data_IF_636236454014
#
_entry.id   IF_636236454014
#
_cell.length_a   1.000
_cell.length_b   1.000
_cell.length_c   1.000
_cell.angle_alpha   90.00
_cell.angle_beta   90.00
_cell.angle_gamma   90.00
#
_symmetry.space_group_name_H-M   'P 1'
#
loop_
_entity.id
_entity.type
_entity.pdbx_description
1 polymer ?
#
# COMPACT_ATOMS: atom_id res chain seq x y z
N UNK A 1 6.18 -1.54 -14.39
CA UNK A 1 7.40 -1.70 -13.85
C UNK A 1 8.15 -2.44 -14.70
N UNK A 2 9.40 -2.63 -14.87
CA UNK A 2 10.40 -3.20 -15.73
C UNK A 2 10.87 -4.46 -14.68
N UNK A 3 10.97 -5.80 -14.88
CA UNK A 3 11.17 -6.64 -14.15
C UNK A 3 11.08 -8.36 -15.37
N UNK A 4 11.31 -9.30 -14.99
CA UNK A 4 11.57 -10.87 -15.19
C UNK A 4 10.78 -11.77 -14.68
N UNK A 5 9.99 -12.08 -15.87
CA UNK A 5 9.58 -13.58 -15.18
C UNK A 5 10.10 -14.56 -14.89
N UNK A 6 10.00 -15.19 -13.43
CA UNK A 6 10.79 -16.44 -12.79
C UNK A 6 9.53 -17.32 -13.28
N UNK A 7 9.86 -18.34 -13.36
CA UNK A 7 8.78 -19.67 -13.79
C UNK A 7 8.72 -20.24 -12.45
N UNK A 8 7.60 -20.59 -11.83
CA UNK A 8 7.90 -21.98 -10.36
C UNK A 8 6.81 -22.51 -11.21
N UNK A 9 6.74 -23.79 -10.11
CA UNK A 9 5.80 -24.76 -9.91
C UNK A 9 5.06 -24.72 -8.39
N UNK A 10 3.67 -24.46 -8.59
CA UNK A 10 3.32 -24.88 -7.78
C UNK A 10 2.61 -26.02 -7.18
N UNK A 11 3.19 -26.89 -6.08
CA UNK A 11 3.46 -28.28 -6.15
C UNK A 11 1.89 -29.22 -5.46
N UNK A 12 1.68 -30.12 -5.71
CA UNK A 12 0.90 -30.85 -5.36
C UNK A 12 0.76 -30.87 -3.72
N UNK A 13 -0.49 -30.25 -3.26
CA UNK A 13 -1.24 -30.68 -2.20
C UNK A 13 -2.33 -31.39 -1.98
N UNK A 14 -1.98 -32.28 -0.89
CA UNK A 14 -3.90 -32.72 -0.89
C UNK A 14 -4.40 -32.53 0.17
N UNK A 15 -3.38 -31.85 0.87
CA UNK A 15 -4.37 -31.47 2.28
C UNK A 15 -5.03 -30.39 2.11
N UNK A 16 -5.07 -29.06 0.95
CA UNK A 16 -5.59 -28.01 0.52
C UNK A 16 -7.09 -28.02 0.35
N UNK A 17 -7.54 -27.64 1.14
CA UNK A 17 -9.10 -27.66 0.73
C UNK A 17 -9.62 -26.90 -0.42
N UNK A 18 -9.53 -27.26 -1.60
CA UNK A 18 -9.67 -26.80 -2.61
C UNK A 18 -10.25 -28.03 -3.47
N UNK A 19 -11.18 -27.74 -4.72
CA UNK A 19 -11.42 -28.41 -5.79
C UNK A 19 -10.50 -29.56 -6.24
N UNK A 20 -10.59 -30.54 -6.76
CA UNK A 20 -9.38 -32.08 -7.06
C UNK A 20 -8.55 -30.85 -8.27
N UNK A 21 -9.66 -30.01 -8.91
CA UNK A 21 -8.80 -29.47 -10.29
C UNK A 21 -7.55 -28.55 -9.94
N UNK A 22 -7.72 -27.75 -8.55
CA UNK A 22 -6.44 -26.94 -8.13
C UNK A 22 -5.30 -27.51 -7.16
N UNK A 23 -5.64 -29.34 -6.34
CA UNK A 23 -4.75 -29.51 -5.91
C UNK A 23 -3.60 -29.79 -6.80
N UNK A 24 -3.89 -30.17 -7.97
CA UNK A 24 -2.75 -30.42 -8.82
C UNK A 24 -1.92 -29.69 -8.98
N UNK A 25 -0.59 -30.23 -9.08
CA UNK A 25 0.73 -29.17 -9.79
C UNK A 25 0.69 -28.88 -11.07
N UNK A 26 1.28 -27.22 -10.74
CA UNK A 26 0.99 -26.59 -12.06
C UNK A 26 2.15 -25.39 -12.23
N UNK A 27 2.51 -25.34 -13.22
CA UNK A 27 3.53 -24.01 -13.62
C UNK A 27 2.77 -22.89 -13.77
N UNK A 28 3.43 -21.67 -13.03
CA UNK A 28 2.97 -20.51 -13.41
C UNK A 28 4.26 -19.76 -13.35
N UNK A 29 4.21 -18.37 -13.87
CA UNK A 29 5.31 -17.14 -14.22
C UNK A 29 5.39 -16.07 -12.82
N UNK A 30 6.04 -15.64 -11.90
CA UNK A 30 6.01 -14.82 -10.92
C UNK A 30 6.95 -13.67 -11.23
N UNK A 31 6.34 -12.58 -11.51
CA UNK A 31 7.29 -11.26 -11.73
C UNK A 31 8.10 -11.02 -10.88
N UNK A 32 9.41 -10.41 -11.23
CA UNK A 32 10.11 -9.91 -10.06
C UNK A 32 10.43 -8.86 -10.57
N UNK A 33 10.08 -7.78 -10.16
CA UNK A 33 10.75 -6.45 -11.02
C UNK A 33 11.77 -5.93 -10.78
N UNK A 34 12.42 -5.18 -11.63
CA UNK A 34 13.63 -4.74 -11.66
C UNK A 34 14.01 -3.91 -10.13
N UNK A 35 15.14 -3.37 -9.38
CA UNK A 35 15.17 -2.53 -8.41
C UNK A 35 15.60 -0.85 -8.74
N UNK A 36 15.00 -0.74 -8.48
CA UNK A 36 14.48 0.74 -7.99
C UNK A 36 15.43 1.91 -7.90
N UNK A 37 16.12 1.87 -7.02
CA UNK A 37 17.62 2.53 -6.11
C UNK A 37 18.28 3.07 -6.53
N UNK A 38 18.90 2.76 -8.10
CA UNK A 38 19.68 2.82 -9.00
C UNK A 38 18.92 3.58 -10.48
N UNK A 39 17.56 3.81 -10.36
CA UNK A 39 16.68 4.01 -11.54
C UNK A 39 16.99 5.37 -12.09
N UNK A 40 17.39 5.57 -13.45
CA UNK A 40 17.66 6.46 -14.23
C UNK A 40 16.65 6.82 -15.04
N UNK A 41 15.99 7.61 -14.21
CA UNK A 41 14.55 8.49 -14.60
C UNK A 41 14.53 9.82 -15.85
N UNK A 42 14.42 10.03 -16.63
CA UNK A 42 14.24 10.67 -17.27
C UNK A 42 12.52 11.41 -18.20
N UNK A 43 12.17 12.41 -17.49
CA UNK A 43 11.01 13.18 -18.27
C UNK A 43 11.06 13.93 -19.10
N UNK A 44 9.78 12.90 -20.20
CA UNK A 44 9.48 13.75 -21.16
C UNK A 44 8.82 15.52 -20.33
N UNK A 45 9.30 16.12 -21.95
CA UNK A 45 9.36 18.02 -21.20
C UNK A 45 7.96 18.29 -20.85
N UNK A 46 6.76 17.91 -21.62
CA UNK A 46 5.60 17.68 -21.17
C UNK A 46 5.35 16.96 -19.91
N UNK A 47 5.60 16.28 -19.82
CA UNK A 47 5.21 15.45 -18.26
C UNK A 47 6.34 16.01 -17.21
N UNK A 48 7.27 16.70 -17.48
CA UNK A 48 7.76 17.90 -16.19
C UNK A 48 7.16 18.83 -16.22
N UNK A 49 6.65 19.61 -17.15
CA UNK A 49 5.65 20.83 -17.15
C UNK A 49 4.39 20.44 -16.31
N UNK A 50 3.70 19.40 -16.20
CA UNK A 50 2.74 19.17 -15.61
C UNK A 50 3.00 18.45 -14.02
N UNK A 51 4.11 17.78 -13.95
CA UNK A 51 4.39 17.74 -12.21
C UNK A 51 4.89 19.20 -11.77
N UNK A 52 5.17 19.93 -12.54
CA UNK A 52 5.63 21.43 -12.29
C UNK A 52 4.55 21.85 -11.71
N UNK A 53 3.69 22.31 -12.20
CA UNK A 53 2.16 22.69 -12.66
C UNK A 53 1.82 22.04 -11.12
N UNK A 54 1.21 20.75 -10.69
CA UNK A 54 0.97 20.07 -9.88
C UNK A 54 1.55 20.23 -8.45
N UNK A 55 2.75 20.26 -8.23
CA UNK A 55 3.37 20.98 -7.06
C UNK A 55 3.39 21.94 -6.89
N UNK A 56 3.21 23.10 -7.82
CA UNK A 56 3.42 24.38 -7.50
C UNK A 56 1.81 24.92 -6.91
N UNK A 57 1.03 23.83 -7.83
CA UNK A 57 -0.69 23.96 -6.96
C UNK A 57 -0.82 23.93 -5.45
N UNK A 58 0.00 22.39 -5.42
CA UNK A 58 -0.32 21.93 -4.09
C UNK A 58 0.77 23.19 -3.09
N UNK A 59 1.92 23.09 -3.47
CA UNK A 59 2.90 24.37 -2.39
C UNK A 59 1.61 26.02 -2.12
N UNK A 60 1.01 26.23 -3.16
CA UNK A 60 0.20 27.54 -3.13
C UNK A 60 -1.11 27.47 -2.33
N UNK A 61 -1.67 26.36 -1.97
CA UNK A 61 -3.03 25.21 -0.83
C UNK A 61 -2.13 25.27 0.05
N UNK A 62 -0.58 25.03 0.41
CA UNK A 62 -0.35 24.79 1.38
C UNK A 62 0.08 26.18 1.94
N UNK A 63 1.09 27.11 1.34
CA UNK A 63 1.37 28.31 1.68
C UNK A 63 -0.11 29.44 2.25
N UNK A 64 -1.36 29.51 1.31
CA UNK A 64 -1.99 30.52 1.92
C UNK A 64 -2.71 30.06 3.26
N UNK A 65 -3.23 28.83 3.60
CA UNK A 65 -4.64 28.27 4.18
C UNK A 65 -3.89 27.31 5.80
N UNK A 66 -2.55 26.96 5.88
CA UNK A 66 -2.06 25.92 5.95
C UNK A 66 -3.12 25.77 7.92
N UNK A 67 -3.26 26.85 8.92
CA UNK A 67 -3.47 26.93 10.16
C UNK A 67 -5.49 26.58 10.18
N UNK A 68 -5.89 27.32 8.85
CA UNK A 68 -7.46 27.25 8.63
C UNK A 68 -8.29 25.91 8.57
N UNK A 69 -7.22 25.32 7.39
CA UNK A 69 -7.42 23.85 6.59
C UNK A 69 -7.31 22.78 7.55
N UNK A 70 -6.46 22.88 8.97
CA UNK A 70 -6.00 21.75 9.78
C UNK A 70 -7.28 21.03 10.01
N UNK A 71 -8.48 21.75 10.22
CA UNK A 71 -10.02 20.69 10.54
C UNK A 71 -9.65 20.23 9.02
N UNK A 72 -9.93 20.03 8.21
CA UNK A 72 -10.47 20.06 6.72
C UNK A 72 -9.01 18.90 6.82
N UNK A 73 -8.11 19.12 6.37
CA UNK A 73 -7.34 18.43 6.37
C UNK A 73 -7.48 16.59 7.08
N UNK A 74 -7.61 17.09 8.23
CA UNK A 74 -8.35 15.78 9.07
C UNK A 74 -9.55 14.99 8.26
N UNK A 75 -10.61 15.71 8.32
CA UNK A 75 -11.61 15.39 7.12
C UNK A 75 -11.24 14.53 5.73
N UNK A 76 -10.91 15.42 5.22
CA UNK A 76 -10.02 15.17 3.73
C UNK A 76 -9.21 13.61 3.74
N UNK A 77 -8.56 13.21 4.87
CA UNK A 77 -7.13 11.96 5.01
C UNK A 77 -8.39 10.88 5.73
N UNK A 78 -9.53 11.46 6.61
CA UNK A 78 -10.58 10.25 6.93
C UNK A 78 -11.47 10.08 5.34
N UNK A 79 -11.86 10.85 4.72
CA UNK A 79 -12.75 10.77 3.20
C UNK A 79 -11.67 9.57 2.02
N UNK A 80 -10.52 9.78 2.34
CA UNK A 80 -9.07 9.68 1.25
C UNK A 80 -9.16 7.71 2.39
N UNK A 81 -9.09 7.57 3.52
CA UNK A 81 -8.99 6.47 4.16
C UNK A 81 -10.78 5.40 3.63
N UNK A 82 -11.75 5.88 3.83
CA UNK A 82 -12.80 5.63 3.17
C UNK A 82 -13.01 4.63 1.55
N UNK A 83 -12.23 6.16 0.98
CA UNK A 83 -12.61 6.16 -0.20
C UNK A 83 -11.44 4.77 -1.11
N UNK A 84 -10.48 4.42 -0.16
CA UNK A 84 -9.59 3.84 -0.09
C UNK A 84 -9.53 2.88 0.04
N UNK A 85 -10.53 2.51 1.62
CA UNK A 85 -10.72 0.92 1.45
C UNK A 85 -12.12 0.99 0.52
N UNK A 86 -13.20 1.60 -0.07
CA UNK A 86 -13.71 1.22 -1.40
C UNK A 86 -13.07 0.54 -2.53
N UNK A 87 -11.92 1.03 -3.07
CA UNK A 87 -11.32 0.55 -4.10
C UNK A 87 -11.00 -1.03 -4.02
N UNK A 88 -10.77 -1.49 -2.31
CA UNK A 88 -10.58 -2.90 -1.95
C UNK A 88 -11.93 -3.84 -1.92
N UNK A 89 -13.12 -2.94 -2.44
CA UNK A 89 -14.48 -3.65 -2.35
C UNK A 89 -15.44 -3.30 -0.80
N UNK A 90 -14.75 -2.78 0.11
CA UNK A 90 -15.71 -3.14 1.26
C UNK A 90 -17.22 -1.59 0.53
N UNK A 91 -17.73 -1.66 1.31
CA UNK A 91 -18.84 -0.92 1.57
C UNK A 91 -19.98 -0.75 2.51
N UNK A 92 -19.58 0.70 3.67
CA UNK A 92 -19.94 0.91 4.60
C UNK A 92 -20.76 2.02 4.43
N UNK A 93 -21.44 2.39 4.84
CA UNK A 93 -21.97 3.91 4.36
C UNK A 93 -21.96 4.93 5.23
N UNK A 94 -21.33 6.15 5.10
CA UNK A 94 -21.15 7.12 6.48
C UNK A 94 -21.76 6.98 7.70
N UNK A 95 -23.37 6.69 7.58
CA UNK A 95 -23.82 6.97 8.85
C UNK A 95 -23.32 5.68 9.91
N UNK A 96 -22.98 4.23 9.37
CA UNK A 96 -23.21 3.15 9.57
C UNK A 96 -21.43 3.05 10.04
N UNK A 97 -20.65 3.91 9.48
CA UNK A 97 -19.44 4.04 9.78
C UNK A 97 -19.01 5.07 11.17
N UNK A 98 -19.64 6.30 10.83
CA UNK A 98 -19.66 7.09 11.98
C UNK A 98 -20.60 6.53 13.84
N UNK A 99 -21.56 5.69 13.52
CA UNK A 99 -21.78 4.57 14.69
C UNK A 99 -20.66 3.53 15.09
N UNK A 100 -20.20 3.11 14.14
CA UNK A 100 -19.21 2.25 14.41
C UNK A 100 -17.87 2.56 14.83
N UNK A 101 -17.33 3.84 15.12
CA UNK A 101 -16.34 4.79 15.38
C UNK A 101 -16.82 4.78 17.10
N UNK A 102 -18.15 5.49 17.07
CA UNK A 102 -18.96 5.83 18.60
C UNK A 102 -18.36 4.39 18.99
N UNK A 103 -19.14 2.89 18.81
CA UNK A 103 -19.19 1.96 19.32
C UNK A 103 -17.58 1.33 19.80
N UNK A 104 -16.36 1.80 18.94
CA UNK A 104 -15.64 1.69 19.00
C UNK A 104 -14.78 2.04 20.17
N UNK A 105 -14.92 3.38 20.19
CA UNK A 105 -14.56 4.33 21.82
C UNK A 105 -15.20 3.71 22.25
N UNK A 106 -16.05 3.09 22.91
CA UNK A 106 -17.22 2.78 23.89
C UNK A 106 -16.39 1.27 24.20
N UNK A 107 -15.69 0.34 23.51
CA UNK A 107 -15.70 -0.84 23.23
C UNK A 107 -16.46 -1.79 22.94
N UNK A 108 -17.56 -1.18 22.09
CA UNK A 108 -18.49 -2.23 21.98
C UNK A 108 -18.15 -2.99 20.16
N UNK A 109 -18.36 -4.21 20.16
CA UNK A 109 -17.75 -4.77 19.18
C UNK A 109 -18.73 -4.43 17.79
N UNK A 110 -17.53 -4.00 16.68
CA UNK A 110 -18.99 -3.26 15.16
C UNK A 110 -18.04 -4.20 14.37
N UNK A 111 -18.81 -4.26 13.22
CA UNK A 111 -18.68 -5.22 11.66
C UNK A 111 -17.03 -5.51 11.47
N UNK A 112 -16.35 -6.64 10.44
CA UNK A 112 -15.29 -6.49 10.38
C UNK A 112 -14.94 -5.50 8.90
N UNK A 113 -15.99 -4.94 7.75
CA UNK A 113 -15.64 -4.00 7.08
C UNK A 113 -15.69 -2.69 7.96
N UNK A 114 -16.30 -2.41 9.04
CA UNK A 114 -15.92 -1.25 9.84
C UNK A 114 -14.95 -1.19 10.43
N UNK A 115 -14.39 -2.39 10.99
CA UNK A 115 -13.11 -2.08 11.83
C UNK A 115 -11.67 -2.04 10.67
N UNK A 116 -11.99 -2.48 9.70
CA UNK A 116 -10.68 -2.61 8.76
C UNK A 116 -10.86 -1.14 7.87
N UNK A 117 -11.93 -0.34 8.03
CA UNK A 117 -11.96 0.83 7.17
C UNK A 117 -11.33 2.01 8.40
N UNK A 118 -12.09 1.71 9.83
CA UNK A 118 -11.26 2.72 10.60
C UNK A 118 -9.86 2.21 10.95
N UNK A 119 -9.18 0.87 11.00
CA UNK A 119 -8.32 0.64 10.94
C UNK A 119 -7.09 1.62 10.03
N UNK A 120 -7.69 1.93 8.52
CA UNK A 120 -7.12 2.40 7.36
C UNK A 120 -7.14 3.70 7.86
N UNK A 121 -8.17 4.07 8.47
CA UNK A 121 -7.72 5.51 8.81
C UNK A 121 -6.83 6.40 9.64
N UNK A 122 -6.68 5.07 11.13
CA UNK A 122 -5.73 5.01 12.16
C UNK A 122 -4.12 4.63 11.44
N UNK A 123 -3.56 3.99 10.68
CA UNK A 123 -2.91 3.55 9.78
C UNK A 123 -2.33 5.10 8.65
N UNK A 124 -3.66 5.45 7.86
CA UNK A 124 -3.08 6.56 7.41
C UNK A 124 -2.62 8.13 7.96
N UNK A 125 -2.97 8.03 9.37
CA UNK A 125 -3.36 9.05 10.62
C UNK A 125 -1.59 9.02 11.20
N UNK A 126 -1.29 7.88 11.14
CA UNK A 126 -0.06 7.46 11.37
C UNK A 126 0.94 7.39 10.60
N UNK A 127 0.34 6.93 9.27
CA UNK A 127 1.71 7.40 8.45
C UNK A 127 1.97 8.74 7.99
N UNK A 128 1.12 9.40 8.25
CA UNK A 128 1.22 11.11 7.79
C UNK A 128 1.68 11.99 9.00
N UNK A 129 1.37 11.38 10.56
CA UNK A 129 1.79 12.18 11.43
C UNK A 129 2.64 11.36 12.21
N UNK A 130 3.58 10.47 11.63
CA UNK A 130 4.72 9.84 12.92
C UNK A 130 5.49 9.17 12.11
N UNK A 131 4.73 8.62 10.91
CA UNK A 131 6.16 7.82 9.95
C UNK A 131 6.58 9.35 8.85
N UNK A 132 5.99 9.30 8.34
CA UNK A 132 6.12 10.99 7.43
C UNK A 132 7.43 11.75 8.26
N UNK A 133 7.47 12.15 9.98
CA UNK A 133 8.26 12.82 9.94
C UNK A 133 9.88 11.98 10.59
N UNK A 134 9.94 10.61 9.82
CA UNK A 134 11.06 10.54 9.62
C UNK A 134 11.55 9.73 8.27
N UNK A 135 12.62 9.06 7.71
CA UNK A 135 12.53 8.82 6.63
C UNK A 135 12.21 7.03 6.55
N UNK A 136 11.50 6.87 5.45
CA UNK A 136 10.99 5.96 5.34
C UNK A 136 11.54 4.67 5.39
N UNK A 137 11.87 3.49 6.25
CA UNK A 137 12.33 2.50 5.86
C UNK A 137 11.70 1.42 6.43
N UNK A 138 12.21 -0.32 6.13
CA UNK A 138 11.53 -1.56 5.91
C UNK A 138 10.73 -1.16 7.57
N UNK A 139 11.13 -0.58 8.72
CA UNK A 139 10.50 -0.46 9.67
C UNK A 139 9.02 0.17 10.18
N UNK A 140 9.24 1.22 9.15
CA UNK A 140 8.05 2.20 9.51
C UNK A 140 6.95 1.70 8.16
N UNK A 141 6.98 1.19 7.16
CA UNK A 141 6.69 0.51 6.54
C UNK A 141 5.52 -0.94 7.28
N UNK A 142 6.41 -1.74 7.87
CA UNK A 142 5.79 -2.45 8.76
C UNK A 142 5.22 -2.03 9.74
N UNK A 143 5.33 -0.61 10.03
CA UNK A 143 4.74 -0.36 11.40
C UNK A 143 3.20 0.59 10.67
N UNK A 144 3.35 1.24 9.82
CA UNK A 144 1.83 1.43 9.14
C UNK A 144 0.89 0.42 8.64
N UNK A 145 1.64 -0.61 8.06
CA UNK A 145 0.83 -2.46 7.59
C UNK A 145 0.48 -2.78 9.59
N UNK A 146 0.98 -2.77 10.35
CA UNK A 146 0.99 -3.46 11.58
C UNK A 146 -0.28 -2.44 12.08
N UNK A 147 -0.36 -0.79 11.99
CA UNK A 147 -1.87 -0.47 12.69
C UNK A 147 -2.76 -0.49 11.92
N UNK A 148 -2.70 -0.74 10.69
CA UNK A 148 -3.78 -1.28 9.38
C UNK A 148 -4.37 -2.29 9.70
N UNK A 149 -3.49 -3.44 10.07
CA UNK A 149 -4.20 -4.86 10.24
C UNK A 149 -4.06 -5.23 11.74
N UNK A 150 -3.79 -4.39 12.76
CA UNK A 150 -4.04 -4.85 14.27
C UNK A 150 -5.74 -5.27 14.54
N UNK A 151 -6.03 -4.45 14.14
CA UNK A 151 -7.80 -4.88 14.44
C UNK A 151 -8.32 -6.11 13.35
N UNK A 152 -7.82 -6.38 12.49
CA UNK A 152 -8.38 -8.09 11.41
C UNK A 152 -8.85 -9.04 11.80
N UNK A 153 -9.78 -9.43 11.27
CA UNK A 153 -9.51 -11.07 11.27
C UNK A 153 -7.56 -11.46 11.21
N UNK A 154 -6.77 -10.60 10.23
CA UNK A 154 -5.56 -11.23 9.63
C UNK A 154 -4.31 -10.64 10.37
N UNK A 155 -5.24 -10.14 11.76
CA UNK A 155 -4.08 -9.54 12.66
C UNK A 155 -2.64 -10.47 13.34
N UNK A 156 -2.68 -11.59 12.81
CA UNK A 156 -1.39 -12.06 13.26
C UNK A 156 -0.43 -11.92 11.97
N UNK A 157 -0.93 -11.43 10.73
CA UNK A 157 -0.16 -11.18 9.85
C UNK A 157 0.53 -9.39 9.65
N UNK A 158 -0.26 -8.63 10.94
CA UNK A 158 0.10 -7.46 11.01
C UNK A 158 1.88 -7.27 11.13
N UNK A 159 2.43 -5.92 10.39
CA UNK A 159 3.59 -5.85 10.29
C UNK A 159 4.48 -6.76 9.77
N UNK A 160 4.30 -7.58 9.09
CA UNK A 160 4.90 -9.02 8.64
C UNK A 160 5.15 -9.12 6.94
N UNK A 161 6.18 -9.29 6.53
CA UNK A 161 6.50 -9.12 5.32
C UNK A 161 5.40 -11.19 4.66
N UNK A 162 5.06 -11.47 3.79
CA UNK A 162 5.04 -12.77 3.70
C UNK A 162 5.67 -13.54 3.18
N UNK A 163 5.67 -14.53 3.43
CA UNK A 163 6.40 -15.97 3.48
C UNK A 163 5.44 -16.86 2.43
N UNK A 164 4.66 -16.95 2.12
CA UNK A 164 3.56 -17.46 1.04
C UNK A 164 3.55 -16.42 -0.31
N UNK A 165 3.37 -17.18 -1.48
CA UNK A 165 3.24 -16.47 -2.58
C UNK A 165 2.05 -16.01 -2.51
N UNK A 166 1.71 -14.83 -2.79
CA UNK A 166 0.47 -14.32 -3.51
C UNK A 166 0.45 -14.23 -4.76
N UNK A 167 -1.16 -13.41 -4.91
CA UNK A 167 -1.33 -13.87 -6.49
C UNK A 167 -2.44 -12.95 -6.65
N UNK A 168 -3.05 -12.19 -7.83
CA UNK A 168 -4.25 -11.59 -8.04
C UNK A 168 -4.91 -11.86 -9.31
N UNK A 169 -5.86 -12.48 -9.20
CA UNK A 169 -7.35 -12.72 -9.96
C UNK A 169 -6.82 -14.53 -10.23
N UNK A 170 -7.42 -15.14 -10.90
CA UNK A 170 -7.96 -15.96 -11.39
C UNK A 170 -8.95 -16.59 -9.70
N UNK A 171 -8.14 -17.54 -9.46
CA UNK A 171 -8.47 -18.59 -8.18
C UNK A 171 -7.84 -18.44 -6.90
N UNK A 172 -8.84 -18.85 -5.58
CA UNK A 172 -8.23 -18.49 -4.22
C UNK A 172 -7.61 -19.67 -3.62
N UNK A 173 -6.96 -20.79 -4.48
CA UNK A 173 -6.24 -21.95 -4.22
C UNK A 173 -4.88 -22.20 -4.53
N UNK A 174 -4.38 -20.94 -5.72
CA UNK A 174 -3.48 -21.32 -6.19
C UNK A 174 -3.00 -20.46 -7.37
N UNK A 175 -1.28 -19.91 -7.99
CA UNK A 175 -1.12 -18.97 -8.74
C UNK A 175 -1.87 -19.38 -10.07
N UNK A 176 -2.53 -20.29 -10.63
CA UNK A 176 -2.53 -20.88 -11.26
C UNK A 176 -3.48 -20.39 -12.39
N UNK A 177 -3.65 -19.47 -13.53
CA UNK A 177 -4.34 -18.91 -14.02
C UNK A 177 -4.39 -16.93 -13.34
N UNK A 178 -3.75 -17.23 -12.63
CA UNK A 178 -4.11 -16.08 -11.68
C UNK A 178 -3.58 -15.13 -12.63
N UNK A 179 -4.01 -13.09 -12.97
CA UNK A 179 -3.84 -12.26 -13.98
C UNK A 179 -2.35 -11.65 -13.89
N UNK A 180 -2.13 -11.73 -12.45
CA UNK A 180 -1.01 -11.30 -11.90
C UNK A 180 -0.22 -12.19 -10.34
N UNK A 181 1.11 -12.78 -10.65
CA UNK A 181 1.62 -13.37 -9.69
C UNK A 181 2.89 -12.42 -9.10
N UNK A 182 3.13 -11.85 -7.98
CA UNK A 182 4.12 -10.73 -7.71
C UNK A 182 5.13 -11.72 -7.32
N UNK A 183 6.73 -10.88 -6.71
CA UNK A 183 7.65 -12.24 -7.03
C UNK A 183 7.66 -12.99 -5.66
N UNK A 184 8.45 -13.66 -5.51
CA UNK A 184 8.58 -14.85 -4.91
C UNK A 184 8.63 -14.80 -3.31
N UNK A 185 8.26 -15.19 -2.23
CA UNK A 185 8.43 -14.88 -1.53
C UNK A 185 10.11 -14.47 -0.72
N UNK A 186 11.28 -15.08 -1.10
CA UNK A 186 12.56 -14.90 -1.37
C UNK A 186 13.22 -14.02 -1.63
N UNK A 187 12.65 -13.49 -2.25
CA UNK A 187 12.91 -11.84 -3.07
C UNK A 187 12.15 -10.30 -2.36
N UNK A 188 11.01 -10.84 -1.87
CA UNK A 188 10.66 -9.86 -1.40
C UNK A 188 11.64 -9.16 0.05
N UNK A 189 11.84 -9.18 1.01
CA UNK A 189 12.82 -8.50 1.45
C UNK A 189 13.67 -7.50 0.70
N UNK A 190 14.68 -7.89 -0.08
CA UNK A 190 15.54 -7.50 -0.80
C UNK A 190 15.00 -6.53 -1.61
N UNK A 191 13.78 -6.66 -2.10
CA UNK A 191 13.04 -5.80 -3.19
C UNK A 191 12.38 -4.65 -2.77
N UNK A 192 11.46 -4.65 -1.05
CA UNK A 192 11.24 -3.49 -0.25
C UNK A 192 12.36 -2.86 0.41
N UNK A 193 13.79 -3.57 0.63
CA UNK A 193 15.40 -3.10 1.08
C UNK A 193 15.36 -1.81 -0.56
N UNK A 194 15.03 -2.36 -1.17
CA UNK A 194 15.53 -1.47 -2.38
C UNK A 194 14.66 -0.23 -2.71
N UNK A 195 13.37 -0.68 -2.40
CA UNK A 195 12.39 0.18 -2.68
C UNK A 195 12.38 1.38 -1.47
N UNK A 196 12.83 1.31 -0.15
CA UNK A 196 12.92 2.04 1.19
C UNK A 196 14.04 3.12 0.88
N UNK A 197 15.30 2.17 0.10
CA UNK A 197 16.63 2.99 -0.54
C UNK A 197 16.61 4.07 -1.01
N UNK A 198 15.30 3.98 -2.40
CA UNK A 198 14.65 4.91 -3.09
C UNK A 198 14.32 5.83 -3.04
N UNK A 199 13.35 5.20 -2.08
CA UNK A 199 12.39 6.48 -1.29
C UNK A 199 13.14 7.23 -0.65
N UNK A 200 14.75 7.36 0.25
CA UNK A 200 15.53 8.48 0.85
C UNK A 200 16.58 8.95 -0.08
N UNK A 201 16.24 8.97 -1.25
CA UNK A 201 16.98 9.82 -2.31
C UNK A 201 15.70 10.67 -2.71
N UNK A 202 16.66 12.06 -3.10
CA UNK A 202 15.85 13.41 -3.00
C UNK A 202 16.09 14.19 -5.21
N UNK A 203 16.64 12.64 -5.66
CA UNK A 203 16.64 13.40 -7.04
C UNK A 203 16.15 13.38 -7.93
N UNK A 204 14.57 13.18 -7.50
CA UNK A 204 13.22 13.42 -8.76
C UNK A 204 12.46 14.06 -7.41
N UNK A 205 11.63 15.12 -8.55
CA UNK A 205 9.99 15.40 -7.93
C UNK A 205 9.44 14.73 -7.11
N UNK A 206 9.26 14.98 -6.24
CA UNK A 206 8.29 14.46 -4.72
C UNK A 206 7.15 13.64 -5.64
N UNK A 207 6.02 14.27 -6.38
CA UNK A 207 5.25 13.21 -7.32
C UNK A 207 5.58 12.56 -8.30
N UNK A 208 6.56 12.63 -8.92
CA UNK A 208 7.65 11.01 -9.27
C UNK A 208 8.21 10.37 -8.79
N UNK A 209 8.81 10.50 -7.62
CA UNK A 209 9.21 9.88 -6.94
C UNK A 209 8.18 9.02 -5.82
N UNK A 210 7.07 9.51 -5.09
CA UNK A 210 5.87 9.09 -5.12
C UNK A 210 5.28 8.12 -5.90
N UNK A 211 4.89 8.50 -7.23
CA UNK A 211 4.49 7.61 -7.80
C UNK A 211 5.61 6.08 -8.55
N UNK A 212 6.68 6.03 -8.64
CA UNK A 212 7.11 5.12 -8.59
C UNK A 212 7.67 4.09 -7.44
N UNK A 213 7.06 4.67 -6.45
CA UNK A 213 7.64 3.91 -5.05
C UNK A 213 6.16 3.13 -5.29
N UNK A 214 4.76 3.94 -4.87
CA UNK A 214 3.51 3.42 -5.20
C UNK A 214 3.39 2.22 -5.96
N UNK A 215 3.77 2.31 -7.12
CA UNK A 215 3.71 1.47 -8.20
C UNK A 215 5.16 0.35 -8.08
N UNK A 216 6.27 0.63 -7.81
CA UNK A 216 7.10 -0.60 -7.12
C UNK A 216 6.28 -1.65 -6.13
N UNK A 217 5.76 -0.19 -5.26
CA UNK A 217 5.18 -1.48 -3.93
C UNK A 217 3.93 -2.34 -4.35
N UNK A 218 3.03 -1.66 -5.14
CA UNK A 218 1.89 -2.70 -5.35
C UNK A 218 2.60 -3.97 -6.36
N UNK A 219 3.87 -3.98 -7.08
CA UNK A 219 3.97 -4.85 -7.77
C UNK A 219 4.91 -5.77 -6.91
N UNK A 220 5.72 -5.56 -5.88
CA UNK A 220 6.69 -6.24 -4.65
C UNK A 220 5.58 -7.29 -4.22
N UNK A 221 3.97 -6.42 -3.76
CA UNK A 221 3.34 -6.78 -3.11
C UNK A 221 3.59 -7.69 -1.84
N UNK A 222 3.71 -6.95 -0.63
CA UNK A 222 4.87 -7.57 0.24
C UNK A 222 4.17 -8.33 1.05
N UNK A 223 3.10 -7.79 1.39
CA UNK A 223 2.18 -8.50 2.49
C UNK A 223 1.37 -9.15 1.88
N UNK A 224 0.81 -10.39 2.93
CA UNK A 224 -0.54 -11.30 2.81
C UNK A 224 -1.68 -10.56 2.12
N UNK A 225 -2.21 -9.34 3.20
CA UNK A 225 -3.05 -8.51 2.55
C UNK A 225 -2.75 -7.13 3.06
N UNK A 226 -3.51 -6.12 2.91
CA UNK A 226 -3.32 -4.98 2.79
C UNK A 226 -2.55 -3.91 2.33
N UNK A 227 -2.00 -4.52 0.71
CA UNK A 227 -1.05 -4.14 -0.12
C UNK A 227 -1.64 -2.88 -0.58
N UNK A 228 -3.03 -2.49 -0.98
CA UNK A 228 -3.34 -1.35 -1.68
C UNK A 228 -3.53 0.24 -0.75
N UNK A 229 -3.94 -0.69 0.27
CA UNK A 229 -4.44 0.34 1.48
C UNK A 229 -2.56 1.17 2.18
N UNK A 230 -1.97 0.02 2.24
CA UNK A 230 -0.35 0.40 2.74
C UNK A 230 0.52 1.39 1.61
N UNK A 231 0.24 0.86 0.31
CA UNK A 231 0.55 1.34 -0.74
C UNK A 231 0.30 3.04 -1.28
N UNK A 232 -1.00 3.38 -0.67
CA UNK A 232 -1.92 4.56 -0.51
C UNK A 232 -1.26 5.33 0.41
N UNK A 233 -0.96 4.74 1.39
CA UNK A 233 -0.22 5.41 2.53
C UNK A 233 1.27 5.85 2.67
N UNK A 234 2.13 5.17 1.89
CA UNK A 234 3.27 5.39 1.26
C UNK A 234 3.72 6.42 0.18
N UNK A 235 2.73 6.62 -0.43
CA UNK A 235 2.42 8.58 -1.05
C UNK A 235 2.60 9.32 -0.29
N UNK A 236 1.52 8.99 0.76
CA UNK A 236 1.11 10.16 1.75
C UNK A 236 2.76 10.63 2.29
N UNK A 237 3.53 9.40 2.77
CA UNK A 237 4.33 9.50 4.04
C UNK A 237 5.79 10.40 3.01
N UNK A 238 5.77 9.98 1.52
CA UNK A 238 6.38 10.32 0.62
C UNK A 238 6.66 11.96 0.53
N UNK A 239 5.32 12.04 0.46
CA UNK A 239 4.69 13.77 -0.44
C UNK A 239 5.03 14.23 0.94
N UNK A 240 4.71 14.01 2.38
CA UNK A 240 5.21 14.41 3.37
C UNK A 240 6.12 14.75 3.94
N UNK A 241 7.25 13.77 3.75
CA UNK A 241 9.11 13.59 3.85
C UNK A 241 9.64 15.21 3.06
N UNK A 242 9.00 14.59 1.84
CA UNK A 242 9.72 15.65 0.63
C UNK A 242 9.09 17.04 1.17
N UNK A 243 8.17 17.60 1.65
CA UNK A 243 7.58 18.45 2.24
C UNK A 243 6.71 19.46 1.41
N UNK A 244 6.29 18.13 0.32
CA UNK A 244 5.34 18.89 -0.72
C UNK A 244 4.25 18.83 0.00
N UNK A 245 3.57 18.02 1.00
CA UNK A 245 2.05 17.83 1.29
C UNK A 245 2.60 18.41 2.99
N UNK A 246 1.84 19.22 3.77
CA UNK A 246 2.05 20.07 5.49
C UNK A 246 1.64 19.13 5.90
#
# INVERSE_FOLDING_TARGET
MRGNPRRATWRYDPALYAPPRYRRACSYDAFVPDPVADMSVSLPGELAAVVSDAEAAIARLNSGAGAALAPLARLLLRTESIASSKIEGMQVDARTLARAEVASETGRSIGAEATEIIANIDAMQFAVEDAAARKISEKELLAIHRVLMARTERAEHAGKLRDVQNWIGGNNYNPCGADFVPPPPDEVRRLVHDLTSFSECDDLPPLVQAGIAHAQFETIHPFEDGNGRTGRALIQVILRGRRLAT
#
